data_IF_747104222472
#
_entry.id   IF_747104222472
#
_cell.length_a   1.000
_cell.length_b   1.000
_cell.length_c   1.000
_cell.angle_alpha   90.00
_cell.angle_beta   90.00
_cell.angle_gamma   90.00
#
_symmetry.space_group_name_H-M   'P 1'
#
loop_
_entity.id
_entity.type
_entity.pdbx_description
1 polymer ?
#
# COMPACT_ATOMS: atom_id res chain seq x y z
N UNK A 1 30.23 -43.65 10.54
CA UNK A 1 30.32 -43.14 11.28
C UNK A 1 29.81 -41.30 11.61
N UNK A 2 29.20 -41.28 12.24
CA UNK A 2 28.44 -40.16 12.51
C UNK A 2 29.37 -38.39 12.19
N UNK A 3 28.86 -38.27 11.43
CA UNK A 3 29.38 -36.63 10.74
C UNK A 3 28.95 -35.45 12.02
N UNK A 4 29.60 -35.07 13.09
CA UNK A 4 28.93 -33.94 14.00
C UNK A 4 28.75 -32.66 13.35
N UNK A 5 27.32 -32.48 13.70
CA UNK A 5 27.40 -30.89 13.18
C UNK A 5 27.93 -29.81 13.51
N UNK A 6 28.28 -29.28 13.04
CA UNK A 6 28.88 -27.59 13.19
C UNK A 6 28.76 -26.34 14.75
N UNK A 7 27.27 -27.04 15.38
CA UNK A 7 27.03 -26.82 16.12
C UNK A 7 27.47 -27.14 17.41
N UNK A 8 28.06 -28.75 17.71
CA UNK A 8 28.74 -29.41 18.12
C UNK A 8 29.95 -29.19 18.81
N UNK A 9 30.44 -28.57 17.74
CA UNK A 9 32.11 -28.02 17.90
C UNK A 9 32.62 -26.65 18.78
N UNK A 10 31.06 -26.13 19.10
CA UNK A 10 31.48 -24.87 19.59
C UNK A 10 31.04 -24.71 21.58
N UNK A 11 30.82 -25.86 21.52
CA UNK A 11 30.35 -26.41 23.41
C UNK A 11 31.37 -27.40 23.65
N UNK A 12 32.34 -27.87 23.06
CA UNK A 12 33.34 -28.88 23.22
C UNK A 12 34.08 -28.30 24.13
N UNK A 13 34.71 -28.78 25.26
CA UNK A 13 35.25 -28.70 26.62
C UNK A 13 36.21 -29.34 25.82
N UNK A 14 37.62 -28.18 26.15
CA UNK A 14 38.70 -28.69 25.57
C UNK A 14 39.11 -29.65 26.26
N UNK A 15 40.10 -30.95 26.82
CA UNK A 15 40.08 -31.85 27.65
C UNK A 15 41.56 -31.11 28.32
N UNK A 16 42.15 -31.08 29.17
CA UNK A 16 43.13 -30.42 29.61
C UNK A 16 44.90 -31.20 29.19
N UNK A 17 45.60 -29.91 28.23
CA UNK A 17 46.45 -30.72 27.91
C UNK A 17 48.15 -30.29 29.02
N UNK A 18 48.96 -31.05 28.46
CA UNK A 18 50.07 -30.75 29.47
C UNK A 18 51.37 -30.74 28.14
N UNK A 19 51.91 -29.74 28.61
CA UNK A 19 52.90 -28.82 27.58
C UNK A 19 54.29 -29.64 27.17
N UNK A 20 54.10 -30.63 25.91
CA UNK A 20 54.94 -31.59 25.16
C UNK A 20 54.24 -33.34 24.95
N UNK A 21 52.69 -33.16 25.44
CA UNK A 21 51.97 -33.66 24.97
C UNK A 21 51.29 -34.36 23.32
N UNK A 22 52.10 -34.84 22.72
CA UNK A 22 51.58 -35.37 21.70
C UNK A 22 50.54 -36.58 21.34
N UNK A 23 49.36 -37.16 20.28
CA UNK A 23 49.17 -38.20 19.69
C UNK A 23 48.58 -38.06 18.47
N UNK A 24 48.62 -39.25 18.31
CA UNK A 24 48.09 -39.48 16.71
C UNK A 24 46.95 -39.08 15.64
N UNK A 25 46.74 -37.58 15.30
CA UNK A 25 46.73 -36.82 14.37
C UNK A 25 46.60 -37.55 13.31
N UNK A 26 45.48 -37.74 12.35
CA UNK A 26 45.28 -38.60 10.96
C UNK A 26 44.83 -36.90 10.69
N UNK A 27 45.21 -36.02 9.69
CA UNK A 27 44.80 -35.07 9.00
C UNK A 27 43.74 -35.48 8.07
N UNK A 28 42.42 -34.73 7.96
CA UNK A 28 40.94 -35.00 6.86
C UNK A 28 41.11 -33.66 6.27
N UNK A 29 40.91 -33.91 4.94
CA UNK A 29 40.38 -32.59 4.09
C UNK A 29 38.76 -33.02 3.96
N UNK A 30 37.87 -31.70 4.79
CA UNK A 30 36.82 -31.43 4.47
C UNK A 30 36.89 -30.92 3.34
N UNK A 31 35.28 -31.23 2.70
CA UNK A 31 35.10 -30.78 1.24
C UNK A 31 33.88 -30.45 1.95
N UNK A 32 33.67 -28.96 1.67
CA UNK A 32 32.79 -27.86 2.01
C UNK A 32 32.05 -27.82 0.34
N UNK A 33 30.49 -27.43 0.52
CA UNK A 33 29.91 -26.34 -0.12
C UNK A 33 29.31 -25.59 0.20
N UNK A 34 28.63 -24.17 -0.27
CA UNK A 34 28.40 -23.22 0.09
C UNK A 34 26.77 -23.42 -0.06
N UNK A 35 25.72 -23.55 0.83
CA UNK A 35 24.82 -23.38 0.57
C UNK A 35 23.89 -22.32 0.62
N UNK A 36 22.69 -21.94 -0.75
CA UNK A 36 22.50 -20.97 -1.22
C UNK A 36 21.89 -20.29 0.18
N UNK A 37 20.94 -18.89 0.49
CA UNK A 37 20.36 -18.25 0.94
C UNK A 37 19.65 -18.47 1.89
N UNK A 38 18.77 -19.20 2.94
CA UNK A 38 17.81 -19.49 3.96
C UNK A 38 16.87 -18.37 2.80
N UNK A 39 15.66 -19.18 2.58
CA UNK A 39 13.96 -18.21 2.45
C UNK A 39 13.59 -17.52 3.67
N UNK A 40 13.12 -16.32 3.71
CA UNK A 40 12.34 -15.66 4.62
C UNK A 40 11.50 -16.61 4.98
N UNK A 41 11.22 -16.47 6.48
CA UNK A 41 10.06 -16.57 7.25
C UNK A 41 9.18 -15.56 7.30
N UNK A 42 8.50 -15.18 8.17
CA UNK A 42 7.89 -13.86 8.98
C UNK A 42 8.96 -13.59 9.49
N UNK A 43 8.91 -13.95 10.71
CA UNK A 43 9.61 -13.41 11.52
C UNK A 43 11.46 -12.81 11.00
N UNK A 44 12.47 -13.79 10.29
CA UNK A 44 13.29 -12.93 9.64
C UNK A 44 12.62 -11.78 9.01
N UNK A 45 11.59 -11.68 8.23
CA UNK A 45 11.82 -10.73 6.95
C UNK A 45 11.53 -9.43 8.06
N UNK A 46 10.69 -9.35 9.04
CA UNK A 46 10.28 -8.41 9.97
C UNK A 46 11.43 -8.06 10.75
N UNK A 47 12.33 -8.65 11.55
CA UNK A 47 13.97 -8.24 11.02
C UNK A 47 14.62 -7.67 10.33
N UNK A 48 14.26 -8.14 9.08
CA UNK A 48 15.27 -7.65 7.92
C UNK A 48 14.43 -6.19 7.86
N UNK A 49 13.23 -6.34 8.16
CA UNK A 49 12.23 -4.86 7.72
C UNK A 49 13.09 -3.98 8.88
N UNK A 50 13.29 -4.49 10.11
CA UNK A 50 13.74 -3.77 11.83
C UNK A 50 15.57 -3.29 11.42
N UNK A 51 15.97 -4.10 10.41
CA UNK A 51 17.44 -3.85 10.25
C UNK A 51 18.05 -3.67 9.23
N UNK A 52 16.73 -2.91 8.04
CA UNK A 52 17.48 -2.54 6.47
C UNK A 52 18.56 -1.55 6.58
N UNK A 53 18.65 -0.69 7.65
CA UNK A 53 20.01 -0.67 7.31
C UNK A 53 21.02 -0.55 7.54
N UNK A 54 21.54 -2.12 7.61
CA UNK A 54 22.60 -2.71 7.31
C UNK A 54 22.70 -3.37 6.06
N UNK A 55 22.08 -3.46 5.02
CA UNK A 55 22.07 -3.32 3.84
C UNK A 55 22.37 -2.15 3.01
N UNK A 56 22.42 -0.54 3.73
CA UNK A 56 22.76 0.28 2.90
C UNK A 56 23.81 0.64 3.08
N UNK A 57 24.71 1.00 1.80
CA UNK A 57 26.15 1.33 1.81
C UNK A 57 26.47 2.73 2.62
N UNK A 58 25.54 3.20 2.45
CA UNK A 58 25.68 4.84 3.43
C UNK A 58 25.40 5.20 4.81
N UNK A 59 26.95 5.49 5.65
CA UNK A 59 26.55 5.60 6.74
C UNK A 59 25.90 6.55 7.16
N UNK A 60 25.47 7.52 6.61
CA UNK A 60 24.45 8.41 7.50
C UNK A 60 22.98 7.73 6.93
N UNK A 61 22.61 7.37 6.11
CA UNK A 61 21.29 6.90 6.14
C UNK A 61 20.92 5.63 6.86
N UNK A 62 22.44 4.70 6.90
CA UNK A 62 22.42 3.77 8.22
C UNK A 62 21.85 3.82 9.17
N UNK A 63 22.48 5.15 9.64
CA UNK A 63 22.11 5.99 11.18
C UNK A 63 20.24 6.05 11.31
N UNK A 64 20.32 6.42 10.28
CA UNK A 64 19.05 7.22 10.36
C UNK A 64 17.77 5.96 10.45
N UNK A 65 18.39 5.22 9.74
CA UNK A 65 17.47 3.42 9.65
C UNK A 65 17.56 2.69 11.42
N UNK A 66 18.57 2.79 11.71
CA UNK A 66 18.84 2.30 13.20
C UNK A 66 18.24 2.07 14.16
N UNK A 67 17.08 2.98 14.22
CA UNK A 67 15.85 3.28 15.01
C UNK A 67 14.94 3.17 14.60
N UNK A 68 14.72 2.93 13.57
CA UNK A 68 12.87 2.69 12.95
C UNK A 68 12.96 1.61 11.34
N UNK A 69 14.16 1.14 10.91
CA UNK A 69 13.76 0.64 9.62
C UNK A 69 12.80 0.93 8.90
N UNK A 70 12.27 -0.51 8.14
CA UNK A 70 11.39 0.01 7.25
C UNK A 70 9.84 0.37 7.76
N UNK A 71 9.41 1.04 8.20
CA UNK A 71 8.31 1.08 8.66
C UNK A 71 8.23 1.38 10.12
N UNK A 72 7.05 1.47 11.44
CA UNK A 72 7.26 1.15 12.27
C UNK A 72 6.62 -0.09 13.12
N UNK A 73 6.75 -0.86 13.99
CA UNK A 73 6.51 -2.31 14.56
C UNK A 73 5.39 -2.63 14.28
N UNK A 74 4.22 -1.00 14.66
CA UNK A 74 2.98 -1.80 14.40
C UNK A 74 2.27 -1.76 13.07
N UNK A 75 3.07 -1.67 12.21
CA UNK A 75 2.65 -1.53 10.26
C UNK A 75 3.24 -2.56 9.53
N UNK A 76 4.65 -3.27 10.32
CA UNK A 76 5.48 -3.94 9.33
C UNK A 76 4.07 -5.51 9.46
N UNK A 77 4.07 -6.17 10.53
CA UNK A 77 2.97 -7.29 10.21
C UNK A 77 1.47 -7.20 9.43
N UNK A 78 1.22 -5.42 9.53
CA UNK A 78 0.12 -5.65 8.15
C UNK A 78 0.84 -5.35 6.89
N UNK A 79 1.60 -4.65 6.40
CA UNK A 79 2.32 -5.05 5.57
C UNK A 79 2.61 -6.29 4.38
N UNK A 80 2.91 -7.33 5.52
CA UNK A 80 3.00 -8.67 4.87
C UNK A 80 1.27 -9.18 4.91
N UNK A 81 0.71 -9.12 5.46
CA UNK A 81 -0.60 -9.61 5.46
C UNK A 81 -0.86 -8.76 4.00
N UNK A 82 -1.38 -7.61 3.47
CA UNK A 82 -1.69 -6.53 2.83
C UNK A 82 -1.02 -7.87 1.20
N UNK A 83 0.67 -8.11 1.52
CA UNK A 83 0.90 -8.46 0.27
C UNK A 83 0.51 -9.73 0.13
N UNK A 84 0.15 -10.84 1.22
CA UNK A 84 -0.39 -11.68 1.13
C UNK A 84 -1.69 -11.85 0.63
N UNK A 85 -2.86 -11.29 1.05
CA UNK A 85 -4.24 -10.76 0.73
C UNK A 85 -3.78 -10.56 -1.28
N UNK A 86 -2.97 -9.68 -1.72
CA UNK A 86 -2.64 -9.11 -3.01
C UNK A 86 -2.36 -10.06 -4.16
N UNK A 87 -1.60 -11.65 -3.32
CA UNK A 87 -0.98 -12.69 -3.65
C UNK A 87 0.28 -12.32 -4.50
N UNK A 88 0.95 -11.47 -4.08
CA UNK A 88 2.11 -11.29 -4.36
C UNK A 88 3.14 -11.85 -3.43
N UNK A 89 3.00 -13.08 -2.57
CA UNK A 89 3.94 -13.38 -1.78
C UNK A 89 2.90 -14.63 -1.28
N UNK A 90 3.43 -16.04 -0.73
CA UNK A 90 2.25 -16.89 -0.33
C UNK A 90 3.33 -18.10 0.67
N UNK A 91 2.39 -17.90 2.08
CA UNK A 91 2.99 -18.69 2.86
C UNK A 91 2.91 -20.42 2.29
N UNK A 92 4.37 -20.82 2.47
CA UNK A 92 4.68 -22.22 2.35
C UNK A 92 5.34 -22.53 3.31
N UNK A 93 4.71 -24.00 4.23
CA UNK A 93 5.44 -24.06 5.37
C UNK A 93 5.40 -22.97 6.14
N UNK A 94 6.80 -23.10 6.27
CA UNK A 94 7.45 -21.64 7.56
C UNK A 94 7.92 -20.94 6.65
N UNK A 95 7.77 -21.13 5.14
CA UNK A 95 8.78 -19.97 4.81
C UNK A 95 7.39 -18.99 3.80
N UNK A 96 8.12 -17.80 3.46
CA UNK A 96 7.67 -16.61 2.67
C UNK A 96 8.20 -16.94 0.88
N UNK A 97 7.03 -17.40 0.37
CA UNK A 97 7.70 -17.26 -0.89
C UNK A 97 7.30 -16.14 -2.35
N UNK A 98 7.76 -15.54 -3.17
CA UNK A 98 7.45 -14.79 -3.87
C UNK A 98 6.13 -15.42 -4.99
N UNK A 99 5.45 -14.66 -5.74
CA UNK A 99 4.34 -15.56 -6.41
C UNK A 99 4.89 -14.89 -7.85
N UNK A 100 4.83 -15.83 -8.73
CA UNK A 100 5.15 -15.04 -10.63
C UNK A 100 4.58 -13.62 -10.11
N UNK A 101 3.46 -13.22 -9.59
CA UNK A 101 2.98 -11.96 -9.71
C UNK A 101 3.31 -10.58 -9.38
N UNK A 102 3.98 -11.10 -8.23
CA UNK A 102 5.04 -10.29 -7.16
C UNK A 102 6.45 -10.23 -7.79
N UNK A 103 7.29 -11.70 -8.45
CA UNK A 103 8.05 -10.95 -9.03
C UNK A 103 8.25 -10.02 -10.13
N UNK A 104 7.14 -9.97 -11.00
CA UNK A 104 6.42 -9.61 -12.11
C UNK A 104 6.13 -7.77 -11.71
N UNK A 105 5.58 -7.66 -10.85
CA UNK A 105 5.51 -6.31 -10.45
C UNK A 105 7.07 -6.16 -9.90
N UNK A 106 7.75 -6.64 -9.28
CA UNK A 106 8.96 -5.75 -9.11
C UNK A 106 9.61 -5.77 -9.79
N UNK A 107 9.81 -7.05 -11.41
CA UNK A 107 10.62 -6.13 -12.32
C UNK A 107 9.87 -5.02 -13.31
N UNK A 108 8.43 -4.85 -13.31
CA UNK A 108 8.29 -3.70 -13.62
C UNK A 108 8.50 -2.25 -12.78
N UNK A 109 8.98 -2.62 -12.09
CA UNK A 109 9.37 -0.99 -11.55
C UNK A 109 10.73 -0.69 -12.18
N UNK A 110 10.82 0.12 -12.69
CA UNK A 110 11.88 0.85 -13.54
C UNK A 110 12.63 1.31 -12.54
N UNK A 111 12.01 2.10 -11.58
CA UNK A 111 13.15 2.85 -10.60
C UNK A 111 13.41 1.66 -9.75
N UNK A 112 14.64 1.73 -9.76
CA UNK A 112 15.44 1.28 -8.77
C UNK A 112 15.50 1.85 -7.14
N UNK A 113 15.24 3.10 -7.22
CA UNK A 113 14.98 3.32 -5.76
C UNK A 113 13.67 3.24 -5.21
N UNK A 114 12.90 2.32 -5.80
CA UNK A 114 11.51 2.43 -5.65
C UNK A 114 11.60 1.21 -4.78
N UNK A 115 12.59 -0.16 -5.28
CA UNK A 115 12.71 -1.63 -4.66
C UNK A 115 13.71 -1.32 -3.62
N UNK A 116 14.64 -0.33 -3.32
CA UNK A 116 15.09 0.07 -2.17
C UNK A 116 15.11 0.48 -1.06
N UNK A 117 15.58 -0.16 0.24
CA UNK A 117 15.38 0.21 1.31
C UNK A 117 16.18 1.58 1.84
N UNK A 118 17.40 2.23 0.45
CA UNK A 118 18.03 3.02 0.86
C UNK A 118 16.58 4.66 0.72
N UNK A 119 15.74 4.50 -0.40
CA UNK A 119 15.03 5.72 -0.60
C UNK A 119 14.31 5.66 0.75
N UNK A 120 13.32 4.50 1.33
CA UNK A 120 12.55 4.85 2.76
C UNK A 120 13.40 5.08 3.69
N UNK A 121 14.94 4.74 3.84
CA UNK A 121 16.20 5.50 5.07
C UNK A 121 15.83 7.13 4.68
N UNK A 122 15.94 7.45 3.61
CA UNK A 122 16.08 9.16 3.31
C UNK A 122 14.81 9.92 4.26
N UNK A 123 13.40 8.61 3.36
CA UNK A 123 12.23 9.43 3.83
C UNK A 123 12.14 9.15 5.65
N UNK A 124 12.58 7.80 6.32
CA UNK A 124 12.91 8.20 7.61
C UNK A 124 13.54 9.29 8.34
N UNK A 125 14.74 9.38 7.78
CA UNK A 125 15.40 10.45 8.06
C UNK A 125 15.49 11.86 8.06
N UNK A 126 14.32 12.04 6.94
CA UNK A 126 13.37 13.77 6.54
C UNK A 126 12.19 13.82 7.82
N UNK A 127 11.74 12.65 7.90
CA UNK A 127 10.42 12.63 8.90
C UNK A 127 11.17 13.32 10.10
N UNK A 128 12.09 12.42 10.96
CA UNK A 128 13.10 12.82 12.21
C UNK A 128 13.65 14.31 11.97
N UNK A 129 14.18 14.80 10.68
CA UNK A 129 14.65 16.09 10.56
C UNK A 129 13.26 17.34 10.72
N UNK A 130 12.21 17.13 10.35
CA UNK A 130 10.88 17.76 9.90
C UNK A 130 10.48 17.65 11.63
N UNK A 131 10.55 16.38 12.41
CA UNK A 131 10.02 16.53 13.90
C UNK A 131 10.37 17.31 15.11
N UNK A 132 12.09 17.00 14.96
CA UNK A 132 13.21 18.08 15.49
C UNK A 132 13.08 19.47 15.24
N UNK A 133 12.29 19.92 13.93
CA UNK A 133 11.84 21.27 13.39
C UNK A 133 13.29 21.98 12.53
N UNK A 134 14.09 21.03 11.94
CA UNK A 134 15.19 21.38 10.51
C UNK A 134 15.21 20.85 9.81
N UNK A 135 13.84 20.76 9.46
CA UNK A 135 13.21 20.58 7.70
C UNK A 135 12.08 20.78 7.86
N UNK A 136 11.31 21.65 6.63
CA UNK A 136 9.99 22.29 6.47
C UNK A 136 8.87 20.81 5.78
N UNK A 137 8.02 20.92 6.34
CA UNK A 137 7.38 19.93 5.71
C UNK A 137 6.55 20.15 4.60
N UNK A 138 6.19 21.39 4.05
CA UNK A 138 6.07 22.12 3.06
C UNK A 138 6.76 21.87 2.06
N UNK A 139 8.64 21.84 1.88
CA UNK A 139 9.35 21.58 1.06
C UNK A 139 9.42 20.09 1.00
N UNK A 140 9.66 19.32 1.90
CA UNK A 140 9.30 17.98 2.25
C UNK A 140 8.12 17.16 0.56
N UNK A 141 6.65 17.56 0.99
CA UNK A 141 5.86 17.54 0.15
C UNK A 141 6.04 17.71 -1.16
N UNK A 142 6.71 18.84 -1.59
CA UNK A 142 6.89 19.61 -3.30
C UNK A 142 7.55 18.41 -3.92
N UNK A 143 8.74 18.39 -2.91
CA UNK A 143 9.61 16.94 -3.46
C UNK A 143 9.23 15.92 -3.56
N UNK A 144 8.40 15.15 -2.58
CA UNK A 144 7.57 13.67 -3.07
C UNK A 144 6.84 13.96 -4.52
N UNK A 145 6.34 14.78 -4.73
CA UNK A 145 5.58 15.02 -5.98
C UNK A 145 5.67 15.23 -6.73
N UNK A 146 7.42 16.51 -6.94
CA UNK A 146 8.17 16.18 -7.95
C UNK A 146 8.71 14.86 -8.38
N UNK A 147 8.97 13.92 -7.10
CA UNK A 147 9.54 12.87 -7.82
C UNK A 147 8.60 11.78 -7.94
N UNK A 148 7.01 11.72 -7.63
CA UNK A 148 5.74 11.32 -8.24
C UNK A 148 5.91 11.32 -9.29
N UNK A 149 5.69 12.20 -10.06
CA UNK A 149 6.09 13.28 -11.33
C UNK A 149 6.78 12.65 -12.48
N UNK A 150 8.10 12.57 -12.00
CA UNK A 150 9.14 11.94 -12.71
C UNK A 150 8.98 10.57 -13.03
N UNK A 151 8.32 9.30 -12.09
CA UNK A 151 8.08 8.06 -11.90
C UNK A 151 7.19 7.68 -13.00
N UNK A 152 5.77 8.52 -12.55
CA UNK A 152 4.82 8.97 -13.71
C UNK A 152 5.04 8.96 -14.79
N UNK A 153 5.77 10.10 -15.45
CA UNK A 153 6.68 10.18 -16.92
C UNK A 153 7.44 9.82 -17.48
N UNK A 154 8.54 8.68 -16.72
CA UNK A 154 9.13 8.07 -17.20
C UNK A 154 8.97 6.31 -17.19
N UNK A 155 7.21 6.10 -16.96
CA UNK A 155 6.55 5.48 -17.13
C UNK A 155 5.71 4.72 -18.42
N UNK A 156 5.12 5.62 -18.96
CA UNK A 156 3.70 5.71 -19.61
C UNK A 156 4.07 4.77 -21.23
N UNK A 157 5.18 5.03 -21.62
CA UNK A 157 5.06 4.71 -23.01
C UNK A 157 6.55 3.74 -23.55
N UNK A 158 7.68 3.73 -22.83
CA UNK A 158 9.26 3.14 -23.08
C UNK A 158 8.96 1.59 -22.43
N UNK A 159 8.16 1.29 -21.38
CA UNK A 159 8.29 -0.01 -20.62
C UNK A 159 8.13 -0.92 -21.03
N UNK A 160 6.84 -0.67 -21.34
CA UNK A 160 5.82 -2.53 -21.76
C UNK A 160 6.66 -3.33 -22.97
N UNK A 161 6.59 -4.34 -22.83
CA UNK A 161 7.24 -5.33 -23.41
C UNK A 161 5.87 -5.54 -24.73
N UNK A 162 5.82 -5.19 -25.53
CA UNK A 162 4.63 -5.00 -26.70
C UNK A 162 4.38 -6.28 -27.04
N UNK A 163 5.32 -7.46 -26.68
CA UNK A 163 5.03 -8.39 -27.48
C UNK A 163 4.91 -9.60 -25.99
N UNK A 164 4.44 -8.81 -24.75
CA UNK A 164 4.10 -9.21 -23.38
C UNK A 164 3.38 -8.78 -22.57
N UNK A 165 1.99 -8.43 -23.02
CA UNK A 165 1.72 -7.70 -22.44
C UNK A 165 0.34 -8.10 -21.27
N UNK A 166 0.62 -9.82 -21.44
CA UNK A 166 -0.20 -10.58 -20.29
C UNK A 166 -0.73 -11.41 -20.54
N UNK A 167 -1.94 -12.22 -19.60
CA UNK A 167 -2.10 -13.55 -19.94
C UNK A 167 -3.41 -13.73 -20.48
N UNK A 168 -3.70 -14.40 -21.96
CA UNK A 168 -4.96 -14.12 -22.97
C UNK A 168 -6.21 -14.65 -22.05
N UNK A 169 -7.44 -13.97 -21.74
CA UNK A 169 -8.47 -14.33 -21.30
C UNK A 169 -9.29 -16.05 -21.99
N UNK A 170 -8.39 -16.09 -23.07
CA UNK A 170 -9.29 -17.48 -23.88
C UNK A 170 -8.31 -19.17 -23.70
N UNK A 171 -7.16 -18.42 -23.27
CA UNK A 171 -5.93 -19.60 -24.03
C UNK A 171 -4.64 -19.14 -22.91
N UNK A 172 -4.74 -18.11 -21.78
CA UNK A 172 -3.54 -17.92 -21.12
C UNK A 172 -2.20 -17.38 -21.72
N UNK A 173 -2.21 -17.92 -22.97
CA UNK A 173 -1.06 -17.06 -23.53
C UNK A 173 -0.39 -16.04 -23.74
N UNK A 174 0.73 -15.47 -24.18
CA UNK A 174 0.90 -13.50 -24.30
C UNK A 174 -0.21 -13.15 -24.89
N UNK A 175 -0.47 -11.98 -24.64
CA UNK A 175 -0.87 -11.06 -25.79
C UNK A 175 -0.17 -9.79 -26.05
N UNK A 176 0.12 -9.56 -27.04
CA UNK A 176 0.80 -8.85 -27.98
C UNK A 176 -0.06 -7.37 -28.52
N UNK A 177 0.83 -6.26 -28.90
CA UNK A 177 0.16 -5.55 -29.47
C UNK A 177 0.51 -5.63 -30.91
N UNK A 178 -0.29 -5.69 -31.73
CA UNK A 178 -0.09 -5.61 -33.42
C UNK A 178 -0.73 -4.08 -34.10
N UNK A 179 -0.46 -3.83 -35.17
CA UNK A 179 -0.69 -2.32 -35.93
C UNK A 179 -2.19 -1.90 -35.61
N UNK A 180 -3.39 -2.89 -35.20
CA UNK A 180 -4.87 -1.99 -35.45
C UNK A 180 -5.40 -2.64 -34.10
N UNK A 181 -4.59 -2.84 -32.97
CA UNK A 181 -5.50 -3.22 -31.65
C UNK A 181 -4.50 -4.61 -31.07
N UNK A 182 -4.58 -5.39 -30.45
CA UNK A 182 -4.26 -6.35 -29.61
C UNK A 182 -4.69 -7.62 -29.55
N UNK A 183 -3.99 -8.78 -29.84
CA UNK A 183 -4.15 -10.17 -30.03
C UNK A 183 -3.28 -11.12 -29.54
N UNK A 184 -3.57 -12.53 -29.04
CA UNK A 184 -2.71 -13.76 -28.75
C UNK A 184 -1.83 -14.05 -29.61
N UNK A 185 -0.71 -14.12 -28.90
CA UNK A 185 0.39 -15.02 -29.74
C UNK A 185 0.31 -15.81 -30.35
N UNK A 186 -0.99 -17.00 -29.73
CA UNK A 186 -1.41 -17.89 -30.58
C UNK A 186 -2.62 -18.09 -31.51
N UNK A 187 -2.47 -16.82 -32.29
CA UNK A 187 -3.98 -16.04 -33.08
C UNK A 187 -3.96 -17.56 -34.27
N UNK A 188 -2.45 -17.92 -34.76
CA UNK A 188 -1.99 -18.46 -35.83
C UNK A 188 -2.66 -20.34 -35.21
N UNK A 189 -2.47 -20.64 -34.20
CA UNK A 189 -2.81 -21.88 -33.59
C UNK A 189 -4.25 -22.09 -33.32
N UNK A 190 -5.00 -20.92 -33.52
CA UNK A 190 -6.86 -21.39 -33.59
C UNK A 190 -7.31 -20.27 -32.66
N UNK A 191 -6.27 -19.66 -31.61
CA UNK A 191 -6.90 -18.23 -30.64
C UNK A 191 -7.49 -17.15 -31.17
N UNK A 192 -9.27 -17.07 -30.75
CA UNK A 192 -9.27 -16.00 -31.72
C UNK A 192 -8.95 -14.58 -30.99
N UNK A 193 -8.56 -14.41 -30.31
CA UNK A 193 -9.05 -13.34 -28.75
C UNK A 193 -7.80 -12.04 -29.78
N UNK A 194 -8.56 -11.29 -29.95
CA UNK A 194 -8.76 -9.49 -30.56
C UNK A 194 -9.38 -8.76 -29.84
N UNK A 195 -8.62 -7.54 -29.35
CA UNK A 195 -8.88 -6.18 -28.94
C UNK A 195 -8.88 -5.28 -30.24
N UNK A 196 -9.78 -4.38 -31.04
CA UNK A 196 -9.76 -3.48 -31.59
C UNK A 196 -9.07 -2.28 -31.46
N UNK A 197 -8.19 -1.38 -31.95
CA UNK A 197 -8.27 -0.07 -31.51
C UNK A 197 -9.57 0.56 -32.06
N UNK A 198 -9.77 1.96 -30.58
CA UNK A 198 -11.00 2.61 -30.39
C UNK A 198 -12.17 1.83 -30.17
N UNK A 199 -12.19 0.67 -29.21
CA UNK A 199 -13.37 0.09 -28.31
C UNK A 199 -13.87 0.88 -27.79
N UNK A 200 -15.54 1.29 -27.59
CA UNK A 200 -15.86 2.40 -26.50
C UNK A 200 -15.68 3.71 -26.40
N UNK A 201 -15.14 3.75 -28.03
CA UNK A 201 -14.87 4.92 -28.26
C UNK A 201 -13.29 6.04 -27.46
N UNK A 202 -12.44 4.86 -27.29
CA UNK A 202 -11.43 4.98 -26.32
C UNK A 202 -10.15 4.41 -26.94
N UNK A 203 -9.28 5.04 -26.40
CA UNK A 203 -7.71 4.39 -27.13
C UNK A 203 -6.92 4.11 -25.77
N UNK A 204 -7.07 2.45 -25.95
CA UNK A 204 -6.40 1.37 -25.50
C UNK A 204 -5.32 1.36 -25.17
N UNK A 205 -4.15 2.07 -24.66
CA UNK A 205 -2.87 2.35 -24.36
C UNK A 205 -2.24 0.66 -23.86
N UNK A 206 -1.27 0.35 -24.36
CA UNK A 206 -0.51 -0.91 -23.39
C UNK A 206 -0.59 -0.86 -22.64
N UNK A 207 -0.27 0.24 -21.83
CA UNK A 207 -0.81 0.20 -19.72
C UNK A 207 -2.31 -0.69 -19.61
N UNK A 208 -2.89 0.26 -20.19
CA UNK A 208 -3.99 -0.19 -19.88
C UNK A 208 -4.67 -1.15 -20.66
N UNK A 209 -4.38 -1.89 -21.45
CA UNK A 209 -4.64 -3.37 -22.56
C UNK A 209 -3.71 -4.41 -20.94
N UNK A 210 -2.45 -4.21 -20.63
CA UNK A 210 -1.73 -4.97 -19.77
C UNK A 210 -2.53 -4.77 -18.24
N UNK A 211 -3.35 -3.82 -17.76
CA UNK A 211 -4.08 -3.72 -16.53
C UNK A 211 -5.55 -4.83 -16.94
N UNK A 212 -5.81 -4.54 -17.70
CA UNK A 212 -7.22 -5.20 -18.01
C UNK A 212 -6.82 -6.38 -17.93
N UNK A 213 -5.72 -7.24 -18.79
CA UNK A 213 -5.69 -8.66 -18.84
C UNK A 213 -5.31 -8.83 -17.42
N UNK A 214 -4.03 -8.47 -16.52
CA UNK A 214 -3.77 -8.97 -15.39
C UNK A 214 -4.91 -8.50 -14.49
N UNK A 215 -5.87 -7.57 -13.93
CA UNK A 215 -6.80 -7.29 -13.14
C UNK A 215 -8.22 -7.41 -13.60
N UNK A 216 -8.79 -7.72 -14.47
CA UNK A 216 -9.89 -8.00 -15.44
C UNK A 216 -10.85 -6.89 -15.04
N UNK A 217 -10.05 -6.02 -14.90
CA UNK A 217 -10.93 -4.34 -14.74
C UNK A 217 -9.80 -3.41 -14.84
N UNK A 218 -10.00 -2.07 -15.19
CA UNK A 218 -9.39 -0.83 -14.66
C UNK A 218 -9.40 -0.39 -13.52
N UNK A 219 -8.03 0.14 -12.81
CA UNK A 219 -7.93 0.95 -11.61
C UNK A 219 -8.52 2.05 -11.73
N UNK A 220 -8.63 3.04 -12.14
CA UNK A 220 -8.89 4.44 -13.19
C UNK A 220 -10.52 4.21 -13.71
N UNK A 221 -11.24 5.21 -13.68
CA UNK A 221 -12.49 5.13 -15.07
C UNK A 221 -11.93 6.34 -15.80
N UNK A 222 -12.31 5.85 -17.38
CA UNK A 222 -12.10 6.83 -18.07
C UNK A 222 -13.25 6.94 -18.64
N UNK A 223 -13.16 8.39 -19.80
CA UNK A 223 -14.24 9.18 -20.17
C UNK A 223 -14.64 7.68 -21.68
N UNK A 224 -15.47 6.85 -21.60
CA UNK A 224 -15.55 6.15 -22.62
C UNK A 224 -17.12 7.18 -23.47
N UNK A 225 -17.65 6.32 -25.33
CA UNK A 225 -18.42 6.56 -25.46
C UNK A 225 -19.35 5.57 -25.37
N UNK A 226 -20.80 5.92 -25.38
CA UNK A 226 -21.85 5.27 -24.99
C UNK A 226 -23.06 5.79 -25.60
N UNK A 227 -23.42 5.37 -26.94
CA UNK A 227 -24.44 6.26 -27.99
C UNK A 227 -23.85 7.60 -28.77
N UNK A 228 -25.03 8.23 -27.88
CA UNK A 228 -24.58 9.48 -28.24
C UNK A 228 -23.58 10.25 -26.95
N UNK A 229 -23.77 9.80 -25.93
CA UNK A 229 -23.47 10.51 -24.75
C UNK A 229 -21.76 10.19 -24.43
N UNK A 230 -20.97 10.62 -23.86
CA UNK A 230 -19.88 10.71 -22.67
C UNK A 230 -19.97 10.43 -21.73
N UNK A 231 -19.50 9.03 -20.89
CA UNK A 231 -19.37 8.77 -19.32
C UNK A 231 -18.60 8.24 -18.35
N UNK A 232 -18.60 8.73 -17.77
CA UNK A 232 -17.05 8.40 -17.10
C UNK A 232 -17.31 6.95 -16.57
N UNK A 233 -16.41 5.54 -16.66
CA UNK A 233 -16.69 4.49 -16.33
C UNK A 233 -15.48 3.77 -15.95
N UNK A 234 -15.39 2.63 -14.98
CA UNK A 234 -14.59 1.87 -15.17
C UNK A 234 -14.60 0.29 -16.01
N UNK A 235 -13.54 -0.24 -16.88
CA UNK A 235 -13.64 -1.04 -17.98
C UNK A 235 -12.94 -2.14 -17.16
N UNK A 236 -13.94 -3.32 -17.94
CA UNK A 236 -13.77 -4.74 -17.41
C UNK A 236 -13.37 -5.60 -18.55
N UNK A 237 -12.59 -6.79 -18.54
CA UNK A 237 -12.49 -7.32 -19.59
C UNK A 237 -13.24 -9.10 -19.03
N UNK A 238 -13.86 -9.38 -19.76
CA UNK A 238 -14.53 -10.82 -19.58
C UNK A 238 -13.44 -11.99 -20.12
N UNK A 239 -14.50 -13.17 -19.44
CA UNK A 239 -13.25 -14.36 -19.96
C UNK A 239 -13.35 -14.71 -21.37
N UNK A 240 -14.47 -14.28 -22.03
CA UNK A 240 -14.66 -14.26 -23.33
C UNK A 240 -14.15 -13.12 -24.18
N UNK A 241 -13.12 -12.66 -23.47
CA UNK A 241 -11.87 -11.27 -24.34
C UNK A 241 -12.63 -9.78 -24.02
N UNK A 242 -13.88 -10.00 -24.12
CA UNK A 242 -14.45 -8.45 -24.65
C UNK A 242 -14.85 -7.39 -23.40
N UNK A 243 -14.22 -6.54 -23.90
CA UNK A 243 -14.26 -5.20 -22.99
C UNK A 243 -16.06 -5.00 -22.65
N UNK A 244 -16.07 -4.85 -21.41
CA UNK A 244 -17.39 -4.39 -20.59
C UNK A 244 -16.76 -2.97 -19.64
N UNK A 245 -18.24 -2.64 -19.45
CA UNK A 245 -17.54 -0.83 -18.21
C UNK A 245 -18.88 -1.13 -17.08
N UNK A 246 -18.26 -0.29 -16.66
CA UNK A 246 -19.29 -0.14 -15.00
C UNK A 246 -19.12 1.27 -14.85
N UNK A 247 -20.54 2.19 -15.12
CA UNK A 247 -20.13 3.29 -14.92
C UNK A 247 -19.56 3.80 -13.40
N UNK A 248 -18.92 5.17 -13.68
CA UNK A 248 -18.60 5.57 -12.38
C UNK A 248 -19.14 5.76 -11.20
N UNK A 249 -20.07 6.02 -10.25
CA UNK A 249 -20.07 6.79 -9.71
C UNK A 249 -19.83 7.63 -9.35
N UNK A 250 -19.48 8.99 -9.85
CA UNK A 250 -19.22 10.46 -9.53
C UNK A 250 -20.19 10.65 -7.91
N UNK A 251 -20.18 10.36 -7.06
CA UNK A 251 -20.51 10.84 -5.50
C UNK A 251 -20.78 12.34 -5.67
N UNK A 252 -22.23 12.30 -5.96
CA UNK A 252 -22.44 14.11 -5.98
C UNK A 252 -22.03 14.86 -5.10
N UNK A 253 -21.07 15.91 -5.65
CA UNK A 253 -20.91 16.74 -4.04
C UNK A 253 -22.21 16.78 -3.34
N UNK A 254 -22.08 16.82 -2.25
CA UNK A 254 -23.03 17.10 -1.27
C UNK A 254 -23.72 18.51 -1.17
N UNK A 255 -24.78 18.99 -1.56
CA UNK A 255 -25.33 19.94 -2.17
C UNK A 255 -25.92 20.64 -0.92
N UNK A 256 -26.68 22.38 -1.10
CA UNK A 256 -27.09 22.88 0.33
C UNK A 256 -28.52 21.82 0.67
N UNK A 257 -28.98 21.44 -0.10
CA UNK A 257 -30.21 20.55 0.65
C UNK A 257 -29.76 19.32 1.35
N UNK A 258 -28.45 18.76 1.16
CA UNK A 258 -27.83 17.33 2.11
C UNK A 258 -27.26 17.83 3.20
N UNK A 259 -27.36 19.57 3.53
CA UNK A 259 -26.79 20.33 5.16
C UNK A 259 -27.48 19.42 6.01
N UNK A 260 -26.94 19.07 6.93
CA UNK A 260 -27.08 18.26 7.98
C UNK A 260 -27.40 19.21 9.31
N UNK A 261 -27.07 20.65 9.38
CA UNK A 261 -27.28 21.80 10.44
C UNK A 261 -26.37 22.58 10.23
N UNK A 262 -26.26 23.69 11.14
CA UNK A 262 -25.85 25.11 10.93
C UNK A 262 -24.23 24.79 11.47
N UNK A 263 -23.26 25.14 10.95
CA UNK A 263 -21.80 25.58 11.93
C UNK A 263 -21.86 26.48 13.04
N UNK A 264 -21.56 26.28 14.06
CA UNK A 264 -21.47 26.80 14.96
C UNK A 264 -20.18 27.65 15.31
N UNK A 265 -19.10 27.77 14.30
CA UNK A 265 -18.17 28.64 14.08
C UNK A 265 -18.75 29.88 13.54
N UNK A 266 -19.45 29.57 12.07
CA UNK A 266 -19.17 30.65 11.19
C UNK A 266 -20.93 30.54 10.77
N UNK A 267 -21.84 29.65 11.13
CA UNK A 267 -23.06 29.99 10.18
C UNK A 267 -23.26 29.45 9.00
N UNK A 268 -22.16 28.59 7.85
CA UNK A 268 -21.79 27.76 7.16
C UNK A 268 -22.64 26.73 7.18
N UNK A 269 -23.18 25.86 6.38
CA UNK A 269 -23.73 24.43 6.44
C UNK A 269 -23.00 23.10 6.48
N UNK A 270 -23.05 22.51 7.54
CA UNK A 270 -22.42 21.05 7.65
C UNK A 270 -22.83 20.31 6.85
N UNK A 271 -21.65 19.59 6.23
CA UNK A 271 -21.65 18.60 5.07
C UNK A 271 -21.37 17.17 5.32
N UNK A 272 -22.00 16.04 5.22
CA UNK A 272 -21.19 15.37 5.62
C UNK A 272 -20.63 14.16 4.44
N UNK A 273 -19.00 13.65 4.41
CA UNK A 273 -18.14 13.12 3.84
C UNK A 273 -17.89 12.16 4.14
N UNK A 274 -16.99 11.24 3.43
CA UNK A 274 -16.80 9.44 3.73
C UNK A 274 -16.37 9.87 5.07
N UNK A 275 -15.19 10.24 6.07
CA UNK A 275 -14.62 10.54 7.12
C UNK A 275 -15.32 11.25 8.00
N UNK A 276 -16.01 12.53 7.37
CA UNK A 276 -15.88 13.40 8.42
C UNK A 276 -17.42 14.28 8.49
N UNK A 277 -17.69 15.12 8.86
CA UNK A 277 -18.91 16.46 8.88
C UNK A 277 -18.23 17.53 8.70
N UNK A 278 -18.26 18.26 8.02
CA UNK A 278 -17.59 19.53 8.06
C UNK A 278 -17.98 21.02 7.09
N UNK A 279 -17.71 22.07 7.57
CA UNK A 279 -18.70 23.16 7.26
C UNK A 279 -17.34 23.55 5.89
N UNK A 280 -19.52 24.21 5.34
CA UNK A 280 -18.96 24.10 3.84
C UNK A 280 -18.14 25.54 3.24
N UNK A 281 -17.77 26.25 4.25
CA UNK A 281 -17.12 27.60 4.36
C UNK A 281 -15.60 27.03 4.50
N UNK A 282 -15.00 26.17 5.04
CA UNK A 282 -13.92 25.79 5.37
C UNK A 282 -12.38 26.05 4.14
N UNK A 283 -13.30 26.46 2.69
CA UNK A 283 -12.28 27.10 1.82
C UNK A 283 -11.71 28.89 2.04
N UNK A 284 -13.29 29.36 3.29
CA UNK A 284 -13.11 30.82 3.50
C UNK A 284 -12.46 30.75 4.57
N UNK A 285 -11.73 29.84 5.19
CA UNK A 285 -10.92 29.61 6.27
C UNK A 285 -11.58 28.86 7.64
N UNK A 286 -12.75 28.44 7.96
CA UNK A 286 -13.21 27.88 8.62
C UNK A 286 -13.22 26.43 8.84
N UNK A 287 -12.26 25.85 10.14
CA UNK A 287 -12.03 24.85 10.71
C UNK A 287 -12.94 23.66 10.94
N UNK A 288 -14.50 24.01 11.18
CA UNK A 288 -14.95 22.89 12.03
C UNK A 288 -15.06 22.13 11.13
N UNK A 289 -15.03 20.88 12.16
CA UNK A 289 -15.45 19.51 11.61
C UNK A 289 -15.48 18.34 12.57
N UNK A 290 -16.41 17.50 12.46
CA UNK A 290 -17.06 16.58 13.38
C UNK A 290 -16.69 14.87 12.52
N UNK A 291 -15.62 14.33 13.53
CA UNK A 291 -15.62 13.04 12.64
C UNK A 291 -16.54 12.50 12.65
N UNK A 292 -16.20 11.31 11.71
CA UNK A 292 -17.49 10.17 11.19
C UNK A 292 -17.43 8.79 12.89
N UNK A 293 -15.83 8.79 13.33
CA UNK A 293 -15.35 7.97 13.93
C UNK A 293 -14.79 8.59 15.48
N UNK A 294 -15.09 8.68 16.48
CA UNK A 294 -14.37 9.30 18.18
C UNK A 294 -13.77 8.28 18.93
N UNK A 295 -13.12 7.72 19.38
CA UNK A 295 -12.88 7.16 20.14
C UNK A 295 -13.57 5.65 20.11
N UNK A 296 -13.37 4.59 19.14
CA UNK A 296 -14.00 3.76 18.36
C UNK A 296 -15.11 3.86 18.05
N UNK A 297 -16.03 4.78 18.77
CA UNK A 297 -17.51 5.16 18.35
C UNK A 297 -17.96 5.84 17.09
N UNK A 298 -18.50 5.43 15.84
CA UNK A 298 -19.62 5.53 14.73
C UNK A 298 -19.98 7.04 15.32
N UNK A 299 -20.24 8.41 14.60
CA UNK A 299 -21.06 9.56 15.26
C UNK A 299 -21.91 9.21 14.05
N UNK A 300 -23.40 8.92 14.10
CA UNK A 300 -24.45 8.75 13.28
C UNK A 300 -24.74 10.59 12.89
N UNK A 301 -25.39 10.44 11.34
CA UNK A 301 -26.00 12.11 10.96
C UNK A 301 -26.88 12.34 12.40
N UNK A 302 -27.60 11.57 13.06
CA UNK A 302 -28.56 11.97 14.36
C UNK A 302 -27.89 12.58 15.44
N UNK A 303 -27.16 12.18 15.28
CA UNK A 303 -25.42 12.55 16.55
C UNK A 303 -25.37 13.94 16.36
N UNK A 304 -24.93 14.38 15.27
CA UNK A 304 -24.39 15.37 14.85
C UNK A 304 -25.36 16.69 14.55
N UNK A 305 -26.70 16.45 14.34
CA UNK A 305 -28.00 17.08 14.22
C UNK A 305 -27.96 17.61 15.66
N UNK A 306 -28.05 16.43 16.60
CA UNK A 306 -28.71 17.14 18.23
C UNK A 306 -27.48 17.89 18.91
N UNK A 307 -26.03 17.58 18.30
CA UNK A 307 -25.10 18.09 18.92
C UNK A 307 -25.45 19.68 18.08
N UNK A 308 -25.38 19.53 16.71
CA UNK A 308 -25.10 20.98 15.75
C UNK A 308 -26.60 21.84 16.38
N UNK A 309 -27.63 21.42 16.82
CA UNK A 309 -28.59 21.77 17.25
C UNK A 309 -28.29 22.76 18.88
N UNK A 310 -28.18 21.52 20.03
CA UNK A 310 -28.26 21.70 21.10
C UNK A 310 -26.92 22.09 21.78
N UNK A 311 -25.38 22.18 21.12
CA UNK A 311 -24.31 22.58 21.29
C UNK A 311 -24.15 21.22 22.07
N UNK A 312 -24.80 20.21 22.42
CA UNK A 312 -24.27 19.06 23.64
C UNK A 312 -24.96 17.59 23.05
N UNK A 313 -24.64 16.62 23.29
CA UNK A 313 -25.17 15.47 22.40
C UNK A 313 -26.13 15.28 24.26
N UNK A 314 -27.16 14.13 24.24
CA UNK A 314 -26.80 13.10 25.50
C UNK A 314 -25.88 11.88 25.59
N UNK A 315 -25.99 11.40 26.66
CA UNK A 315 -25.13 10.98 27.33
C UNK A 315 -24.73 9.43 25.91
N UNK A 316 -23.34 8.98 25.64
CA UNK A 316 -23.64 8.58 24.46
C UNK A 316 -22.66 6.87 25.33
N UNK A 317 -22.94 5.94 24.94
CA UNK A 317 -22.01 4.66 25.61
C UNK A 317 -21.52 4.38 24.38
N UNK A 318 -20.17 2.96 24.47
CA UNK A 318 -19.30 2.57 23.77
C UNK A 318 -18.06 3.32 23.11
N UNK A 319 -18.02 4.05 23.90
CA UNK A 319 -16.31 5.06 23.49
C UNK A 319 -15.37 3.70 24.42
N UNK A 320 -14.05 4.01 23.19
CA UNK A 320 -13.00 3.38 24.09
C UNK A 320 -11.99 4.24 24.63
N UNK A 321 -11.50 4.48 25.83
CA UNK A 321 -9.95 4.75 26.14
C UNK A 321 -8.98 4.31 25.45
N UNK A 322 -8.04 5.22 25.54
CA UNK A 322 -6.66 4.49 25.31
C UNK A 322 -6.17 3.34 25.68
N UNK A 323 -6.73 2.94 26.85
CA UNK A 323 -6.50 1.57 27.18
C UNK A 323 -7.35 0.39 27.35
N UNK A 324 -8.35 0.68 25.63
CA UNK A 324 -9.53 -0.08 25.38
C UNK A 324 -10.53 -0.44 26.23
N UNK A 325 -10.63 0.42 27.53
CA UNK A 325 -11.62 -0.01 28.48
C UNK A 325 -13.01 0.88 27.71
N UNK A 326 -14.13 0.43 27.88
CA UNK A 326 -14.98 0.95 27.52
C UNK A 326 -15.50 2.23 28.59
N UNK A 327 -16.53 3.51 28.07
CA UNK A 327 -16.74 4.77 29.20
C UNK A 327 -17.65 5.07 28.08
N UNK A 328 -19.01 6.04 28.98
CA UNK A 328 -19.49 7.04 28.66
C UNK A 328 -19.63 7.88 28.76
N UNK A 329 -20.14 9.10 27.48
CA UNK A 329 -19.78 11.05 28.02
C UNK A 329 -21.10 11.24 26.52
N UNK A 330 -21.10 12.35 27.36
CA UNK A 330 -21.67 13.54 26.11
C UNK A 330 -20.84 14.15 25.30
N UNK A 331 -20.78 14.35 23.70
CA UNK A 331 -20.19 15.25 23.14
C UNK A 331 -20.70 16.39 22.86
N UNK A 332 -19.86 17.56 23.76
CA UNK A 332 -19.86 19.31 23.19
C UNK A 332 -19.08 20.14 22.90
N UNK A 333 -20.15 20.68 22.16
CA UNK A 333 -18.96 21.95 21.07
C UNK A 333 -18.32 22.66 21.91
N UNK A 334 -17.67 22.92 22.50
CA UNK A 334 -16.41 24.13 22.74
C UNK A 334 -15.66 24.92 22.34
N UNK A 335 -15.27 26.32 21.95
CA UNK A 335 -14.36 26.87 21.23
C UNK A 335 -14.60 26.46 19.76
N UNK A 336 -15.23 25.96 19.01
CA UNK A 336 -15.33 25.60 18.04
C UNK A 336 -15.08 24.02 17.79
N UNK A 337 -14.87 23.63 18.56
CA UNK A 337 -14.15 21.64 18.78
C UNK A 337 -15.03 20.89 19.50
N UNK A 338 -15.84 20.18 18.80
CA UNK A 338 -16.22 18.60 19.97
C UNK A 338 -15.19 17.81 20.64
N UNK A 339 -15.61 18.23 21.68
CA UNK A 339 -14.94 17.48 23.31
C UNK A 339 -15.62 16.71 24.20
N UNK A 340 -15.33 15.45 25.07
CA UNK A 340 -16.10 14.91 25.47
C UNK A 340 -16.33 15.66 26.83
N UNK A 341 -17.70 15.39 27.37
CA UNK A 341 -18.24 16.50 28.57
C UNK A 341 -19.01 15.07 29.32
N UNK A 342 -17.74 14.45 30.73
CA UNK A 342 -18.27 13.84 31.41
C UNK A 342 -19.50 14.40 32.33
N UNK A 343 -20.56 13.48 32.47
CA UNK A 343 -21.23 14.27 34.08
C UNK A 343 -20.36 13.72 35.10
N UNK A 344 -20.56 14.74 36.16
CA UNK A 344 -19.75 14.85 37.56
C UNK A 344 -20.37 13.89 38.13
#
# INVERSE_FOLDING_TARGET
>A
KKVSTKAERADQSLPDFQAGESSIHSPSIENFKTSPPKRFTEASLLQLMETAGKIVDDEELKEALKEKGVGTPATRASIVEVLINRGYIERKRKSLLSTPNGRQLIALVQDDRLKSPELTGDWEFRLKQMERGKYDSSKFMKEVGAYTREIISATSEKTIDLKNLGPCPLCTSSVIRGKTGYGCSQWRSGCKFAIKEGSLGIRITPVLMRELLLNKRSLTAYGIQDGSNRVLATLSLNKKGEIGYKLAEIEPKPTRKDAIGRCPSCGGDILGGPKNYRCSNWREGCKFVIWKTIAHKDISKEIVQTLLKNGVTESLDGFLSRAGKPFSAQLAVTNGEVKFKFEG
#
